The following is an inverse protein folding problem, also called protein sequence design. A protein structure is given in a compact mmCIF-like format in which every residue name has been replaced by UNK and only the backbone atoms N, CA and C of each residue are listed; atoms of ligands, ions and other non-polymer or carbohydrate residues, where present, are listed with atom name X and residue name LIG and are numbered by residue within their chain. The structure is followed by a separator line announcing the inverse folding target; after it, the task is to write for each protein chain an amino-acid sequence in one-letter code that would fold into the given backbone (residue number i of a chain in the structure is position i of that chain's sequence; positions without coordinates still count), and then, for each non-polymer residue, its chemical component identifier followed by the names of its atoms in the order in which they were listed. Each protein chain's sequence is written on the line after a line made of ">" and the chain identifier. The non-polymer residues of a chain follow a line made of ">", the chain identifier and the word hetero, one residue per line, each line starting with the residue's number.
data_IF_376598376459
#
_entry.id   IF_376598376459
#
_cell.length_a   1.000
_cell.length_b   1.000
_cell.length_c   1.000
_cell.angle_alpha   90.00
_cell.angle_beta   90.00
_cell.angle_gamma   90.00
#
_symmetry.space_group_name_H-M   'P 1'
#
loop_
_entity.id
_entity.type
_entity.pdbx_description
1 polymer ?
#
# COMPACT_ATOMS: atom_id res chain seq x y z
N UNK A 1 -32.09 29.01 28.41
CA UNK A 1 -31.30 29.46 29.71
C UNK A 1 -32.46 29.40 30.74
N UNK A 2 -32.98 30.80 31.32
CA UNK A 2 -34.08 30.53 32.09
C UNK A 2 -35.14 29.57 32.10
N UNK A 3 -35.49 28.65 32.72
CA UNK A 3 -35.24 28.53 34.11
C UNK A 3 -34.26 27.74 33.89
N UNK A 4 -33.33 26.68 33.06
CA UNK A 4 -33.08 25.16 33.20
C UNK A 4 -31.70 25.38 33.85
N UNK A 5 -30.65 26.30 33.22
CA UNK A 5 -29.28 26.95 33.87
C UNK A 5 -29.67 27.20 35.49
N UNK A 6 -30.43 28.15 35.32
CA UNK A 6 -30.90 28.90 37.09
C UNK A 6 -30.81 27.32 38.01
N UNK A 7 -31.63 27.30 37.89
CA UNK A 7 -31.77 25.50 38.60
C UNK A 7 -30.88 24.43 38.68
N UNK A 8 -30.00 24.43 37.52
CA UNK A 8 -28.73 23.51 37.53
C UNK A 8 -27.71 24.09 38.39
N UNK A 9 -27.15 25.75 38.05
CA UNK A 9 -26.24 26.37 39.28
C UNK A 9 -26.69 25.91 40.74
N UNK A 10 -28.04 26.52 40.76
CA UNK A 10 -28.64 26.54 41.91
C UNK A 10 -28.56 24.94 42.71
N UNK A 11 -28.73 24.39 42.07
CA UNK A 11 -28.52 22.58 42.64
C UNK A 11 -27.02 22.28 42.70
N UNK A 12 -26.64 22.33 42.08
CA UNK A 12 -24.83 22.69 41.61
C UNK A 12 -24.05 23.03 42.68
N UNK A 13 -24.13 24.14 42.94
CA UNK A 13 -23.54 24.91 44.02
C UNK A 13 -23.93 24.79 45.05
N UNK A 14 -25.57 24.28 45.73
CA UNK A 14 -25.68 23.67 47.05
C UNK A 14 -25.15 22.64 47.17
N UNK A 15 -24.96 21.48 46.17
CA UNK A 15 -24.69 20.22 46.58
C UNK A 15 -22.52 20.18 46.36
N UNK A 16 -22.39 21.06 45.67
CA UNK A 16 -20.70 21.10 46.20
C UNK A 16 -20.39 22.56 46.96
N UNK A 17 -21.59 22.93 48.15
CA UNK A 17 -20.79 23.97 48.93
C UNK A 17 -20.15 24.89 48.25
N UNK A 18 -20.04 25.38 47.01
CA UNK A 18 -19.34 26.40 46.45
C UNK A 18 -20.11 27.52 46.29
N UNK A 19 -19.43 28.79 46.12
CA UNK A 19 -20.58 30.05 45.53
C UNK A 19 -20.80 30.45 44.06
N UNK A 20 -19.47 29.59 43.53
CA UNK A 20 -19.66 29.24 41.57
C UNK A 20 -19.30 28.04 41.32
N UNK A 21 -19.96 27.52 40.39
CA UNK A 21 -19.69 26.15 39.78
C UNK A 21 -19.22 26.05 38.62
N UNK A 22 -20.32 27.52 37.76
CA UNK A 22 -19.71 27.32 36.31
C UNK A 22 -19.73 28.62 35.73
N UNK A 23 -18.95 29.02 34.76
CA UNK A 23 -18.74 30.45 34.45
C UNK A 23 -19.35 30.68 33.03
N UNK A 24 -19.30 29.28 32.39
CA UNK A 24 -19.61 29.51 30.78
C UNK A 24 -20.29 28.69 30.36
N UNK A 25 -21.67 28.86 29.80
CA UNK A 25 -22.24 27.76 28.91
C UNK A 25 -22.30 28.10 27.57
N UNK A 26 -21.47 26.85 27.00
CA UNK A 26 -21.76 26.23 25.09
C UNK A 26 -23.15 25.75 24.58
N UNK A 27 -23.83 26.61 23.99
CA UNK A 27 -24.79 25.54 23.60
C UNK A 27 -24.59 25.23 21.82
N UNK A 28 -24.98 23.69 21.73
CA UNK A 28 -24.76 23.66 20.22
C UNK A 28 -26.08 23.22 19.57
N UNK A 29 -25.82 23.80 18.69
CA UNK A 29 -27.31 23.37 17.34
C UNK A 29 -28.02 21.89 17.69
N UNK A 30 -29.07 22.16 17.44
CA UNK A 30 -30.22 21.13 17.75
C UNK A 30 -30.04 19.74 16.80
N UNK A 31 -29.95 18.51 16.91
CA UNK A 31 -29.84 17.43 15.77
C UNK A 31 -31.38 17.48 14.95
N UNK A 32 -31.42 17.16 13.61
CA UNK A 32 -32.65 17.14 13.09
C UNK A 32 -32.55 15.48 12.20
N UNK A 33 -33.74 15.27 11.93
CA UNK A 33 -33.60 13.93 11.02
C UNK A 33 -34.89 14.40 9.93
N UNK A 34 -33.96 14.20 8.74
CA UNK A 34 -35.09 14.69 7.59
C UNK A 34 -35.85 16.09 7.82
N UNK A 35 -34.89 17.24 8.38
CA UNK A 35 -35.54 18.57 8.69
C UNK A 35 -36.60 18.71 9.51
N UNK A 36 -36.60 17.42 10.36
CA UNK A 36 -37.70 17.42 11.65
C UNK A 36 -36.84 17.36 12.84
N UNK A 37 -37.42 17.97 13.90
CA UNK A 37 -36.61 18.02 15.35
C UNK A 37 -36.64 16.71 15.77
N UNK A 38 -35.86 15.89 16.14
CA UNK A 38 -35.53 14.80 17.18
C UNK A 38 -36.09 15.11 18.02
N UNK A 39 -37.09 14.09 18.33
CA UNK A 39 -37.98 13.72 19.61
C UNK A 39 -38.43 12.38 19.77
N UNK A 40 -38.89 12.25 20.79
CA UNK A 40 -39.78 11.04 21.09
C UNK A 40 -41.24 10.87 20.98
N UNK A 41 -42.04 12.40 20.99
CA UNK A 41 -43.27 12.51 20.43
C UNK A 41 -43.54 12.29 19.02
N UNK A 42 -42.69 12.60 17.84
CA UNK A 42 -42.62 12.26 16.55
C UNK A 42 -42.04 11.18 15.70
N UNK A 43 -42.23 9.94 17.11
CA UNK A 43 -41.44 8.88 16.20
C UNK A 43 -40.14 8.65 15.60
N UNK A 44 -39.44 10.11 15.54
CA UNK A 44 -38.10 9.93 14.50
C UNK A 44 -37.03 10.47 15.06
N UNK A 45 -36.28 9.62 16.11
CA UNK A 45 -35.13 9.42 16.92
C UNK A 45 -34.60 8.00 16.23
N UNK A 46 -33.94 8.04 15.92
CA UNK A 46 -32.60 6.95 16.16
C UNK A 46 -31.64 7.16 17.13
N UNK A 47 -31.63 6.06 17.61
CA UNK A 47 -30.99 5.15 18.60
C UNK A 47 -29.12 5.44 17.81
N UNK A 48 -28.59 5.55 19.23
CA UNK A 48 -27.11 5.16 19.07
C UNK A 48 -26.81 3.76 18.08
N UNK A 49 -27.38 2.78 18.76
CA UNK A 49 -26.97 1.46 18.38
C UNK A 49 -27.41 1.23 16.71
N UNK A 50 -28.52 1.68 16.81
CA UNK A 50 -29.13 1.90 15.51
C UNK A 50 -28.51 2.28 13.97
N UNK A 51 -27.82 3.71 14.74
CA UNK A 51 -27.06 4.65 13.85
C UNK A 51 -25.74 3.74 13.25
N UNK A 52 -24.80 3.16 14.08
CA UNK A 52 -23.38 2.09 14.49
C UNK A 52 -23.81 0.78 13.69
N UNK A 53 -25.14 0.43 13.37
CA UNK A 53 -25.65 -0.96 12.33
C UNK A 53 -25.43 -0.62 11.11
N UNK A 54 -25.71 0.99 10.69
CA UNK A 54 -25.24 1.50 9.63
C UNK A 54 -24.04 2.33 9.34
N UNK A 55 -23.70 3.02 9.99
CA UNK A 55 -22.39 3.76 9.71
C UNK A 55 -21.24 3.15 11.00
N UNK A 56 -20.12 3.22 10.41
CA UNK A 56 -19.39 3.11 11.87
C UNK A 56 -19.29 4.64 12.34
N UNK A 57 -18.33 3.91 13.70
CA UNK A 57 -17.76 5.40 14.98
C UNK A 57 -17.24 6.55 13.96
N UNK A 58 -16.27 6.02 13.24
CA UNK A 58 -15.72 7.41 12.50
C UNK A 58 -16.19 8.26 11.74
N UNK A 59 -17.87 7.32 11.17
CA UNK A 59 -18.50 8.25 10.00
C UNK A 59 -19.21 9.47 10.64
N UNK A 60 -19.79 8.51 11.61
CA UNK A 60 -20.63 9.70 12.70
C UNK A 60 -19.88 10.43 13.33
N UNK A 61 -18.84 10.23 13.65
CA UNK A 61 -17.71 11.08 13.98
C UNK A 61 -17.42 12.22 13.00
N UNK A 62 -17.09 11.93 11.97
CA UNK A 62 -16.91 13.04 10.29
C UNK A 62 -18.28 13.71 10.45
N UNK A 63 -19.10 13.09 10.40
CA UNK A 63 -20.56 14.00 9.86
C UNK A 63 -20.56 14.85 11.16
N UNK A 64 -20.28 14.91 12.20
CA UNK A 64 -20.31 16.17 13.29
C UNK A 64 -19.65 17.22 12.72
N UNK A 65 -18.43 16.80 12.44
CA UNK A 65 -17.15 17.51 12.45
C UNK A 65 -17.34 17.69 10.91
N UNK A 66 -17.58 17.72 10.15
CA UNK A 66 -18.48 18.48 8.67
C UNK A 66 -19.30 19.48 8.56
N UNK A 67 -19.90 19.52 10.11
CA UNK A 67 -21.43 20.63 10.54
C UNK A 67 -21.22 21.53 11.47
N UNK A 68 -21.40 22.66 11.31
CA UNK A 68 -21.07 23.86 12.12
C UNK A 68 -21.55 23.75 13.41
N UNK A 69 -20.94 23.59 14.91
CA UNK A 69 -21.37 22.74 15.93
C UNK A 69 -22.78 23.67 16.70
N UNK A 70 -22.63 25.02 16.26
CA UNK A 70 -23.87 26.04 16.82
C UNK A 70 -24.71 26.16 15.88
N UNK A 71 -24.70 25.31 14.55
CA UNK A 71 -25.75 25.35 13.82
C UNK A 71 -26.47 24.07 14.00
N UNK A 72 -28.00 24.19 13.20
CA UNK A 72 -28.89 22.41 13.43
C UNK A 72 -28.10 21.97 12.30
N UNK A 73 -27.97 20.67 12.77
CA UNK A 73 -27.22 19.33 12.33
C UNK A 73 -28.31 18.14 11.65
N UNK A 74 -28.38 18.37 10.16
CA UNK A 74 -29.47 17.79 9.59
C UNK A 74 -29.32 16.23 9.28
N UNK A 75 -29.62 15.05 10.10
CA UNK A 75 -29.14 13.80 9.45
C UNK A 75 -30.06 13.15 8.33
N UNK A 76 -29.42 13.01 7.33
CA UNK A 76 -29.84 12.75 6.14
C UNK A 76 -29.05 12.09 5.19
N UNK A 77 -29.42 10.44 4.30
CA UNK A 77 -28.50 9.96 3.59
C UNK A 77 -27.65 10.63 2.87
N UNK A 78 -28.20 11.34 2.10
CA UNK A 78 -27.52 12.66 1.32
C UNK A 78 -26.06 13.17 1.89
N UNK A 79 -26.14 13.97 2.76
CA UNK A 79 -24.60 13.97 3.75
C UNK A 79 -24.09 12.69 4.21
N UNK A 80 -24.63 11.72 4.82
CA UNK A 80 -23.57 10.67 4.61
C UNK A 80 -22.62 9.97 3.55
N UNK A 81 -23.46 10.26 2.78
CA UNK A 81 -22.74 10.25 1.31
C UNK A 81 -21.64 10.79 0.87
N UNK A 82 -21.63 12.28 1.47
CA UNK A 82 -20.48 13.28 1.50
C UNK A 82 -19.40 12.61 2.76
N UNK A 83 -20.54 12.33 3.75
CA UNK A 83 -19.16 11.51 4.81
C UNK A 83 -17.94 10.33 4.05
N UNK A 84 -18.81 9.53 3.32
CA UNK A 84 -18.10 8.26 3.02
C UNK A 84 -17.10 8.74 1.76
N UNK A 85 -17.35 9.91 0.93
CA UNK A 85 -16.73 10.32 0.10
C UNK A 85 -15.18 10.96 0.27
N UNK A 86 -15.46 11.93 1.88
CA UNK A 86 -14.59 11.97 2.35
C UNK A 86 -13.47 11.33 3.17
N UNK A 87 -13.80 10.30 3.51
CA UNK A 87 -13.52 9.29 3.75
C UNK A 87 -12.78 8.24 3.37
N UNK A 88 -13.48 7.56 2.13
CA UNK A 88 -12.63 7.30 0.93
C UNK A 88 -11.87 8.41 0.15
N UNK A 89 -11.42 9.35 0.46
CA UNK A 89 -10.47 10.53 -0.03
C UNK A 89 -9.17 10.49 0.59
N UNK A 90 -9.76 10.67 2.21
CA UNK A 90 -8.14 9.91 3.12
C UNK A 90 -7.52 8.44 3.06
N UNK A 91 -8.56 7.76 3.02
CA UNK A 91 -7.82 6.54 3.05
C UNK A 91 -7.30 5.98 1.68
N UNK A 92 -7.79 6.59 0.51
CA UNK A 92 -7.16 6.23 -0.82
C UNK A 92 -5.33 6.91 -0.70
N UNK A 93 -5.16 8.28 -0.18
CA UNK A 93 -4.60 8.20 0.02
C UNK A 93 -3.38 8.21 1.01
N UNK A 94 -4.01 7.82 2.14
CA UNK A 94 -2.62 7.14 3.18
C UNK A 94 -2.51 5.74 2.50
N UNK A 95 -3.03 4.80 1.81
CA UNK A 95 -2.77 3.69 1.05
C UNK A 95 -1.92 3.91 -0.01
N UNK A 96 -1.93 5.12 -0.84
CA UNK A 96 -1.14 5.45 -1.98
C UNK A 96 0.18 5.57 -1.12
N UNK A 97 0.23 6.73 -0.41
CA UNK A 97 1.65 6.89 0.44
C UNK A 97 2.33 6.05 0.83
N UNK A 98 1.50 5.41 1.69
CA UNK A 98 2.19 3.76 2.13
C UNK A 98 2.70 2.95 1.48
N UNK A 99 1.70 2.60 -0.11
CA UNK A 99 2.88 1.88 -0.77
C UNK A 99 3.43 2.05 -1.46
N UNK A 100 3.36 3.62 -1.79
CA UNK A 100 4.96 4.07 -2.45
C UNK A 100 5.89 4.51 -1.36
N UNK A 101 5.62 4.60 0.08
CA UNK A 101 6.75 4.80 0.92
C UNK A 101 7.25 2.81 0.86
N UNK A 102 6.55 1.87 0.79
CA UNK A 102 7.04 0.38 0.73
C UNK A 102 8.29 0.30 -0.39
N UNK A 103 7.86 0.79 -1.42
CA UNK A 103 7.93 0.69 -2.43
C UNK A 103 9.70 1.46 -2.60
N UNK A 104 9.04 2.73 -2.09
CA UNK A 104 10.65 3.41 -2.10
C UNK A 104 11.78 2.37 -1.47
N UNK A 105 11.50 2.00 0.23
CA UNK A 105 12.17 1.32 0.97
C UNK A 105 12.81 0.06 0.14
N UNK A 106 11.53 -0.92 -0.41
CA UNK A 106 12.34 -1.43 -1.31
C UNK A 106 13.60 -1.80 -2.14
N UNK A 107 13.57 -0.49 -2.46
CA UNK A 107 14.69 -0.17 -3.82
C UNK A 107 15.68 -0.07 -3.13
N UNK A 108 15.94 0.34 -1.87
CA UNK A 108 16.90 0.76 -1.21
C UNK A 108 18.00 2.01 -1.19
N UNK A 109 18.81 1.67 0.00
CA UNK A 109 19.42 3.11 -0.28
C UNK A 109 20.43 3.96 -1.25
N UNK A 110 20.18 2.83 -2.49
CA UNK A 110 21.00 3.47 -3.75
C UNK A 110 20.09 4.77 -4.36
N UNK A 111 18.99 4.90 -4.05
CA UNK A 111 18.41 5.92 -4.73
C UNK A 111 18.40 7.19 -3.23
N UNK A 112 19.17 7.26 -2.06
CA UNK A 112 19.33 8.14 -1.07
C UNK A 112 20.67 8.43 -0.96
N UNK A 113 21.18 9.62 -1.50
CA UNK A 113 22.32 10.56 -0.99
C UNK A 113 22.19 11.28 0.34
N UNK A 114 21.38 10.52 1.16
CA UNK A 114 21.09 11.55 2.01
C UNK A 114 20.46 12.97 2.41
N UNK A 115 20.42 13.57 1.02
CA UNK A 115 19.55 14.64 0.79
C UNK A 115 18.72 15.00 0.07
N UNK A 116 17.59 16.03 0.56
CA UNK A 116 16.51 15.77 -0.09
C UNK A 116 16.60 17.11 -1.17
N UNK A 117 16.32 16.39 -2.05
CA UNK A 117 16.35 17.07 -4.01
C UNK A 117 15.19 18.10 -3.48
N UNK A 118 14.36 18.82 -3.35
CA UNK A 118 13.31 19.77 -3.83
C UNK A 118 13.83 20.27 -4.84
N UNK A 119 12.74 19.67 -5.79
CA UNK A 119 12.50 20.79 -7.23
C UNK A 119 11.58 21.54 -7.18
N UNK A 120 10.92 22.45 -7.75
CA UNK A 120 10.18 23.57 -7.98
C UNK A 120 8.56 22.54 -7.61
N UNK A 121 8.20 21.61 -8.08
CA UNK A 121 6.89 20.54 -7.42
C UNK A 121 7.18 20.54 -5.74
N UNK A 122 7.91 20.01 -5.53
CA UNK A 122 8.04 19.86 -4.57
C UNK A 122 8.35 21.18 -3.10
N UNK A 123 9.07 22.12 -3.57
CA UNK A 123 9.11 23.00 -2.74
C UNK A 123 7.40 23.94 -3.07
N UNK A 124 6.67 23.67 -4.17
CA UNK A 124 5.55 24.52 -4.07
C UNK A 124 4.02 23.44 -3.24
N UNK A 125 4.48 22.40 -3.12
CA UNK A 125 3.76 21.07 -2.28
C UNK A 125 4.22 21.38 -0.93
N UNK A 126 5.13 21.62 -0.75
CA UNK A 126 5.41 22.23 0.56
C UNK A 126 5.48 23.49 1.33
N UNK A 127 5.00 24.37 0.44
CA UNK A 127 4.39 25.93 0.85
C UNK A 127 3.15 25.27 0.70
N UNK A 128 2.21 24.89 -0.05
CA UNK A 128 1.25 24.36 0.39
C UNK A 128 0.38 23.70 1.72
N UNK A 129 1.87 22.89 2.00
CA UNK A 129 1.56 22.12 3.55
C UNK A 129 1.48 23.41 4.69
N UNK A 130 2.36 24.35 4.68
CA UNK A 130 2.98 25.27 5.23
C UNK A 130 1.40 26.28 5.45
N UNK A 131 1.11 26.93 3.96
CA UNK A 131 -0.11 27.07 3.90
C UNK A 131 -1.60 26.91 5.04
N UNK A 132 -1.83 25.46 4.26
CA UNK A 132 -2.85 24.76 5.32
C UNK A 132 -2.37 24.92 6.91
N UNK A 133 -1.50 24.22 7.24
CA UNK A 133 -1.28 24.52 8.55
C UNK A 133 -1.52 25.78 8.91
N UNK A 134 -1.79 26.50 8.44
CA UNK A 134 -2.03 28.20 8.86
C UNK A 134 -3.48 28.87 8.55
N UNK A 135 -3.60 27.38 7.85
CA UNK A 135 -5.59 28.04 7.47
C UNK A 135 -6.19 26.74 8.23
N UNK A 136 -5.36 25.57 8.34
CA UNK A 136 -6.32 25.08 9.44
C UNK A 136 -6.05 25.65 10.81
N UNK A 137 -5.00 26.16 11.59
CA UNK A 137 -5.18 26.66 12.87
C UNK A 137 -5.92 27.87 12.64
N UNK A 138 -6.06 28.73 11.87
CA UNK A 138 -7.31 29.86 11.94
C UNK A 138 -8.48 29.35 11.87
N UNK A 139 -9.05 28.11 11.18
CA UNK A 139 -10.26 27.64 11.54
C UNK A 139 -10.49 26.78 12.43
N UNK A 140 -9.69 26.77 13.50
CA UNK A 140 -9.89 26.14 14.70
C UNK A 140 -10.03 27.09 15.60
N UNK A 141 -9.28 28.56 15.89
CA UNK A 141 -9.36 29.55 16.57
C UNK A 141 -10.65 30.72 15.70
N UNK A 142 -11.02 30.46 14.90
CA UNK A 142 -12.58 30.90 14.87
C UNK A 142 -13.23 29.85 15.32
N UNK A 143 -13.62 30.04 16.25
CA UNK A 143 -15.25 29.35 17.06
C UNK A 143 -15.13 27.57 16.70
N UNK A 144 -13.57 27.11 16.36
CA UNK A 144 -13.82 25.89 16.20
C UNK A 144 -14.52 25.91 14.60
N UNK A 145 -14.12 26.14 13.85
CA UNK A 145 -14.78 26.12 12.46
C UNK A 145 -14.00 24.78 11.84
N UNK A 146 -14.88 22.75 12.31
CA UNK A 146 -14.23 21.66 12.33
C UNK A 146 -14.57 21.44 10.19
N UNK A 147 -15.80 22.30 9.52
CA UNK A 147 -16.11 22.14 8.77
C UNK A 147 -15.03 22.42 7.51
N UNK A 148 -14.31 23.77 7.68
CA UNK A 148 -13.59 24.03 7.04
C UNK A 148 -12.12 23.91 7.13
N UNK A 149 -12.14 23.42 8.65
CA UNK A 149 -10.32 22.42 8.85
C UNK A 149 -10.59 21.44 8.10
N UNK A 150 -11.69 20.62 8.04
CA UNK A 150 -11.20 19.11 7.21
C UNK A 150 -11.47 19.58 6.07
N UNK A 151 -11.86 20.86 5.28
CA UNK A 151 -11.93 21.36 3.73
C UNK A 151 -10.65 21.51 3.68
N UNK A 152 -9.79 21.98 4.57
CA UNK A 152 -8.51 22.33 4.41
C UNK A 152 -7.60 21.49 4.34
N UNK A 153 -7.73 20.09 5.26
CA UNK A 153 -6.75 18.89 4.72
C UNK A 153 -7.62 18.00 3.36
N UNK A 154 -9.12 17.93 3.17
CA UNK A 154 -9.15 17.71 1.62
C UNK A 154 -8.49 18.31 0.50
N UNK A 155 -8.27 19.14 0.47
CA UNK A 155 -7.78 20.53 -0.52
C UNK A 155 -6.14 19.84 -0.42
N UNK A 156 -5.94 19.56 0.81
CA UNK A 156 -4.12 19.63 0.88
C UNK A 156 -4.01 18.05 -0.12
N UNK A 157 -4.86 17.36 0.67
CA UNK A 157 -4.48 15.60 0.06
C UNK A 157 -4.67 15.52 -1.93
N UNK A 158 -5.85 16.85 -1.51
CA UNK A 158 -5.96 16.52 -3.38
C UNK A 158 -4.88 17.14 -4.01
N UNK A 159 -4.25 18.30 -3.46
CA UNK A 159 -2.56 18.70 -3.70
C UNK A 159 -1.45 17.92 -4.04
N UNK A 160 -1.72 16.98 -2.85
CA UNK A 160 -0.39 15.90 -3.09
C UNK A 160 -0.85 15.16 -4.29
N UNK A 161 -1.90 14.09 -4.54
CA UNK A 161 -2.42 13.59 -4.96
C UNK A 161 -2.31 13.80 -7.05
N UNK A 162 -2.33 15.68 -6.94
CA UNK A 162 -1.89 16.17 -8.31
C UNK A 162 -0.44 15.96 -8.66
N UNK A 163 0.61 16.25 -7.39
CA UNK A 163 1.45 16.35 -7.20
C UNK A 163 2.37 15.14 -7.61
N UNK A 164 1.47 13.34 -6.73
CA UNK A 164 2.18 12.27 -7.19
C UNK A 164 1.77 11.77 -8.28
N UNK A 165 0.52 11.89 -9.42
CA UNK A 165 0.02 12.17 -10.81
C UNK A 165 1.11 12.26 -11.46
N UNK A 166 1.29 13.81 -11.26
CA UNK A 166 2.36 14.50 -11.83
C UNK A 166 3.82 14.25 -11.99
N UNK A 167 4.45 13.55 -11.70
CA UNK A 167 5.47 13.26 -11.01
C UNK A 167 6.33 11.71 -11.20
N UNK A 168 6.99 11.97 -12.39
CA UNK A 168 7.37 10.22 -12.61
C UNK A 168 7.58 9.70 -11.67
N UNK A 169 7.55 8.34 -11.38
CA UNK A 169 8.23 7.11 -10.33
C UNK A 169 9.33 7.52 -9.44
N UNK A 170 10.04 7.84 -10.71
CA UNK A 170 12.05 7.75 -10.67
C UNK A 170 12.56 9.09 -9.95
N UNK A 171 11.30 10.38 -10.28
CA UNK A 171 11.56 11.85 -9.79
C UNK A 171 10.94 11.74 -8.65
N UNK A 172 9.80 10.62 -7.97
CA UNK A 172 8.80 11.29 -6.91
C UNK A 172 10.03 11.53 -5.60
N UNK A 173 9.45 12.48 -4.81
CA UNK A 173 10.23 12.74 -3.35
C UNK A 173 8.94 11.82 -2.51
N UNK A 174 9.19 10.92 -2.00
CA UNK A 174 8.41 10.51 -0.83
C UNK A 174 8.52 11.19 0.04
N UNK A 175 9.55 11.96 0.51
CA UNK A 175 9.35 12.19 1.95
C UNK A 175 8.54 13.98 2.21
N UNK A 176 7.85 14.54 1.55
CA UNK A 176 7.14 15.63 0.97
C UNK A 176 5.79 15.01 1.10
N UNK A 177 5.05 13.86 0.30
CA UNK A 177 4.06 12.85 0.38
C UNK A 177 3.89 12.69 1.97
N UNK A 178 4.87 11.95 2.50
CA UNK A 178 4.95 11.87 3.80
C UNK A 178 4.69 12.63 4.87
N UNK A 179 5.40 14.36 4.88
CA UNK A 179 5.01 15.17 5.50
C UNK A 179 3.52 15.35 5.51
N UNK A 180 3.26 15.51 4.30
CA UNK A 180 1.44 15.91 3.91
C UNK A 180 0.82 14.90 4.71
N UNK A 181 1.13 13.37 4.57
CA UNK A 181 0.15 12.43 5.23
C UNK A 181 0.24 12.42 6.87
N UNK A 182 1.82 13.07 7.52
CA UNK A 182 2.00 12.76 8.95
C UNK A 182 1.26 13.84 9.51
N UNK A 183 0.86 15.09 8.56
CA UNK A 183 0.07 16.33 8.97
C UNK A 183 -1.15 16.00 9.05
N UNK A 184 -1.82 15.16 7.83
CA UNK A 184 -3.56 14.79 7.85
C UNK A 184 -3.61 13.72 8.53
N UNK A 185 -2.96 12.91 9.19
CA UNK A 185 -3.15 11.66 9.94
C UNK A 185 -3.30 12.54 11.81
N UNK A 186 -2.27 13.39 12.11
CA UNK A 186 -2.18 13.82 13.29
C UNK A 186 -3.52 14.78 13.42
N UNK A 187 -4.05 15.75 12.80
CA UNK A 187 -4.86 16.19 12.88
C UNK A 187 -7.00 15.58 12.93
N UNK A 188 -6.77 14.74 11.70
CA UNK A 188 -7.75 13.66 11.65
C UNK A 188 -7.53 12.81 13.11
N UNK A 189 -6.54 12.68 13.77
CA UNK A 189 -6.39 11.88 15.17
C UNK A 189 -6.56 12.47 16.17
N UNK A 190 -6.99 14.08 16.10
CA UNK A 190 -6.92 14.88 16.95
C UNK A 190 -8.36 15.27 17.52
N UNK A 191 -8.94 14.92 16.91
CA UNK A 191 -10.49 14.77 16.45
C UNK A 191 -10.80 13.17 16.69
N UNK A 192 -10.27 12.73 17.39
CA UNK A 192 -10.78 11.73 17.63
C UNK A 192 -10.78 10.11 15.92
N UNK A 193 -10.59 10.89 15.19
CA UNK A 193 -10.91 9.60 13.84
C UNK A 193 -9.58 8.69 13.92
N UNK A 194 -8.95 8.70 14.77
CA UNK A 194 -8.12 7.61 14.66
C UNK A 194 -8.29 6.22 15.67
N UNK A 195 -7.51 5.23 15.20
CA UNK A 195 -7.44 4.17 15.47
C UNK A 195 -6.73 3.83 16.31
N UNK A 196 -6.66 3.12 17.36
CA UNK A 196 -5.58 2.91 17.83
C UNK A 196 -4.49 3.92 18.89
N UNK A 197 -3.04 3.58 19.66
CA UNK A 197 -2.46 4.58 19.88
C UNK A 197 -1.41 5.27 19.35
N UNK A 198 -1.84 6.25 19.04
CA UNK A 198 -0.88 7.40 18.17
C UNK A 198 0.87 7.26 18.42
N UNK A 199 1.77 6.73 17.68
CA UNK A 199 2.69 6.52 17.58
C UNK A 199 3.22 8.07 16.72
N UNK A 200 4.76 8.46 17.33
CA UNK A 200 5.16 9.38 16.10
C UNK A 200 5.43 8.56 14.64
N UNK A 201 5.62 9.46 13.22
CA UNK A 201 5.75 8.81 12.44
C UNK A 201 4.40 8.78 11.71
N UNK A 202 3.10 8.45 12.56
CA UNK A 202 2.02 7.77 11.91
C UNK A 202 1.44 8.23 10.62
N UNK A 203 1.49 8.09 9.64
CA UNK A 203 1.24 8.38 7.81
C UNK A 203 -0.33 7.96 7.45
N UNK A 204 -1.15 7.46 8.97
CA UNK A 204 -3.04 7.34 8.79
C UNK A 204 -3.40 7.58 9.98
N UNK A 205 -5.19 7.35 10.15
CA UNK A 205 -5.73 7.33 10.65
C UNK A 205 -6.07 5.77 11.44
N UNK A 206 -5.42 5.12 11.26
CA UNK A 206 -5.45 3.47 11.51
C UNK A 206 -6.53 2.62 10.80
N UNK A 207 -6.50 1.73 10.93
CA UNK A 207 -7.81 0.84 10.17
C UNK A 207 -8.48 -0.07 11.21
N UNK A 208 -10.08 -0.83 11.07
CA UNK A 208 -10.67 -1.00 12.07
C UNK A 208 -9.83 -2.61 12.38
N UNK A 209 -9.13 -3.19 11.79
CA UNK A 209 -8.56 -4.05 11.59
C UNK A 209 -6.99 -3.94 12.68
N UNK A 210 -6.86 -3.32 12.60
CA UNK A 210 -5.19 -3.08 13.47
C UNK A 210 -5.98 -2.81 15.35
N UNK A 211 -7.28 -2.90 15.56
CA UNK A 211 -8.12 -2.57 16.81
C UNK A 211 -7.77 -4.05 17.62
N UNK A 212 -7.89 -5.08 16.48
CA UNK A 212 -8.18 -6.37 17.38
C UNK A 212 -6.93 -7.49 17.81
N UNK A 213 -6.09 -7.01 18.34
CA UNK A 213 -4.95 -7.98 18.74
C UNK A 213 -4.50 -7.35 20.22
N UNK A 214 -4.64 -8.05 21.06
CA UNK A 214 -4.50 -8.21 22.97
C UNK A 214 -2.87 -9.05 22.56
N UNK A 215 -1.74 -8.28 22.52
CA UNK A 215 -0.50 -8.68 23.24
C UNK A 215 0.22 -9.91 22.39
N UNK A 216 0.22 -10.28 20.88
CA UNK A 216 0.96 -10.72 20.56
C UNK A 216 1.61 -9.39 19.35
N UNK A 217 2.96 -9.71 19.13
CA UNK A 217 3.89 -8.88 17.87
C UNK A 217 2.74 -8.98 16.68
N UNK A 218 2.16 -8.35 16.63
CA UNK A 218 1.15 -7.95 15.46
C UNK A 218 2.31 -8.04 13.93
N UNK A 219 2.36 -8.88 13.59
CA UNK A 219 3.00 -8.87 12.51
C UNK A 219 2.35 -8.15 11.27
N UNK A 220 2.84 -7.56 11.01
CA UNK A 220 2.04 -6.46 9.69
C UNK A 220 1.55 -7.16 8.81
N UNK A 221 0.31 -7.95 8.49
CA UNK A 221 -0.08 -8.12 7.33
C UNK A 221 -0.14 -8.11 5.90
N UNK A 222 0.07 -6.82 6.14
CA UNK A 222 0.63 -6.45 4.50
C UNK A 222 2.05 -6.31 4.36
N UNK A 223 3.59 -6.68 5.63
CA UNK A 223 4.75 -6.98 5.32
C UNK A 223 4.63 -8.28 4.80
N UNK A 224 3.33 -9.33 4.93
CA UNK A 224 3.71 -10.53 5.31
C UNK A 224 3.38 -11.27 3.47
N UNK A 225 2.25 -10.60 3.10
CA UNK A 225 1.65 -10.66 2.03
C UNK A 225 2.20 -9.76 0.40
N UNK A 226 3.09 -8.63 0.89
CA UNK A 226 3.48 -7.39 0.02
C UNK A 226 4.23 -8.41 -0.81
N UNK A 227 5.00 -9.58 -0.30
CA UNK A 227 6.15 -9.98 -1.57
C UNK A 227 5.57 -10.85 -2.68
N UNK A 228 4.48 -11.38 -2.13
CA UNK A 228 3.74 -12.38 -3.15
C UNK A 228 2.13 -11.49 -3.93
N UNK A 229 1.88 -10.08 -3.49
CA UNK A 229 1.20 -9.64 -4.61
C UNK A 229 1.93 -8.76 -5.33
N UNK A 230 3.75 -8.05 -5.51
CA UNK A 230 4.58 -8.03 -5.89
C UNK A 230 4.17 -8.70 -6.89
N UNK A 231 4.90 -10.33 -6.71
CA UNK A 231 5.30 -11.48 -7.82
C UNK A 231 3.99 -11.04 -8.67
N UNK A 232 2.62 -11.59 -7.98
CA UNK A 232 1.11 -11.18 -8.81
C UNK A 232 1.00 -10.02 -10.00
N UNK A 233 1.71 -9.35 -9.65
CA UNK A 233 1.37 -7.72 -9.90
C UNK A 233 2.34 -7.77 -11.62
N UNK A 234 3.54 -8.27 -11.08
CA UNK A 234 4.69 -8.18 -11.99
C UNK A 234 4.18 -9.12 -12.59
N UNK A 235 4.07 -10.13 -12.77
CA UNK A 235 3.55 -11.39 -13.66
C UNK A 235 1.96 -10.51 -14.44
N UNK A 236 1.34 -9.90 -14.38
CA UNK A 236 0.36 -9.54 -14.83
C UNK A 236 0.45 -8.42 -15.89
N UNK A 237 1.72 -7.28 -15.23
CA UNK A 237 2.30 -6.37 -16.19
C UNK A 237 2.88 -7.09 -17.20
N UNK A 238 4.02 -7.89 -17.26
CA UNK A 238 5.11 -8.51 -18.46
C UNK A 238 3.83 -9.57 -19.08
N UNK A 239 2.29 -10.50 -18.68
CA UNK A 239 1.35 -10.76 -19.58
C UNK A 239 0.69 -9.98 -20.27
N UNK A 240 0.73 -8.43 -20.12
CA UNK A 240 0.07 -7.15 -20.67
C UNK A 240 0.68 -6.42 -21.60
N UNK A 241 2.23 -6.59 -21.02
CA UNK A 241 3.74 -6.44 -22.28
C UNK A 241 3.40 -7.42 -23.52
N UNK A 242 3.63 -8.56 -23.22
CA UNK A 242 3.72 -9.52 -23.94
C UNK A 242 2.38 -9.91 -24.92
N UNK A 243 1.74 -9.52 -24.13
CA UNK A 243 0.13 -9.35 -25.61
C UNK A 243 -0.12 -8.12 -25.83
N UNK A 244 0.27 -7.23 -25.56
CA UNK A 244 0.61 -5.75 -26.54
C UNK A 244 1.68 -6.10 -27.62
N UNK A 245 2.73 -6.36 -27.42
CA UNK A 245 4.02 -7.00 -28.84
C UNK A 245 3.32 -8.07 -29.70
N UNK A 246 2.38 -8.45 -29.20
CA UNK A 246 1.69 -9.89 -30.49
C UNK A 246 2.81 -11.18 -29.84
N UNK A 247 3.12 -11.21 -28.95
CA UNK A 247 4.32 -12.16 -28.25
C UNK A 247 3.58 -13.77 -27.96
N UNK A 248 4.12 -14.78 -29.41
CA UNK A 248 3.73 -16.56 -29.15
C UNK A 248 3.36 -17.06 -27.73
N UNK A 249 2.83 -17.72 -27.85
CA UNK A 249 2.21 -18.50 -26.79
C UNK A 249 3.14 -19.43 -25.53
N UNK A 250 4.53 -19.37 -26.19
CA UNK A 250 5.61 -20.12 -26.03
C UNK A 250 6.87 -19.00 -25.01
N UNK A 251 6.22 -17.68 -25.41
CA UNK A 251 6.80 -16.75 -24.72
C UNK A 251 6.11 -16.28 -23.42
N UNK A 252 5.06 -16.73 -22.99
CA UNK A 252 3.94 -16.63 -22.00
C UNK A 252 4.22 -17.69 -21.41
N UNK A 253 4.41 -18.92 -21.64
CA UNK A 253 4.77 -20.37 -20.89
C UNK A 253 6.19 -20.20 -20.15
N UNK A 254 7.06 -19.58 -21.18
CA UNK A 254 8.26 -19.14 -20.55
C UNK A 254 7.96 -18.23 -19.39
N UNK A 255 7.49 -17.41 -19.73
CA UNK A 255 6.92 -16.02 -18.57
C UNK A 255 6.53 -17.14 -17.44
N UNK A 256 5.40 -18.03 -17.41
CA UNK A 256 4.79 -18.98 -16.34
C UNK A 256 6.14 -19.73 -15.59
N UNK A 257 6.50 -20.39 -16.26
CA UNK A 257 7.15 -21.22 -16.00
C UNK A 257 8.84 -20.15 -14.98
N UNK A 258 9.14 -18.65 -15.20
CA UNK A 258 10.06 -18.36 -14.68
C UNK A 258 9.74 -17.63 -13.11
N UNK A 259 8.11 -17.38 -13.26
CA UNK A 259 7.38 -17.03 -12.05
C UNK A 259 7.68 -18.29 -10.61
N UNK A 260 7.11 -19.60 -11.60
CA UNK A 260 6.72 -20.58 -10.96
C UNK A 260 8.52 -21.28 -10.42
N UNK A 261 9.66 -21.18 -11.23
CA UNK A 261 10.66 -21.85 -10.63
C UNK A 261 11.56 -20.71 -10.15
N UNK A 262 11.28 -20.02 -10.20
CA UNK A 262 12.03 -18.74 -9.65
C UNK A 262 11.45 -17.49 -8.58
N UNK A 263 10.80 -17.27 -8.69
CA UNK A 263 9.82 -15.93 -8.22
C UNK A 263 9.35 -16.06 -6.94
N UNK A 264 8.01 -17.52 -6.89
CA UNK A 264 7.60 -18.58 -5.86
C UNK A 264 8.80 -19.06 -5.34
N UNK A 265 9.99 -19.39 -5.88
CA UNK A 265 10.86 -20.13 -5.00
C UNK A 265 11.43 -19.40 -3.83
N UNK A 266 11.60 -18.03 -4.30
CA UNK A 266 12.24 -17.26 -3.52
C UNK A 266 11.57 -16.90 -2.36
N UNK A 267 10.53 -16.72 -2.24
CA UNK A 267 8.98 -16.90 -1.31
C UNK A 267 8.82 -17.82 -0.62
N UNK A 268 9.47 -19.39 -1.00
CA UNK A 268 9.18 -20.30 -0.29
C UNK A 268 7.55 -21.12 -0.83
N UNK A 269 7.13 -20.77 -1.64
CA UNK A 269 6.35 -21.52 -2.65
C UNK A 269 6.59 -22.46 -4.13
N UNK A 270 6.52 -23.42 -3.29
CA UNK A 270 6.43 -24.87 -4.45
C UNK A 270 4.64 -24.62 -5.32
N UNK A 271 5.27 -24.85 -6.74
CA UNK A 271 4.00 -25.26 -7.85
C UNK A 271 4.30 -26.48 -8.43
N UNK A 272 3.55 -27.69 -8.00
CA UNK A 272 3.25 -28.70 -8.73
C UNK A 272 1.81 -28.52 -9.96
N UNK A 273 2.63 -28.43 -11.20
CA UNK A 273 1.48 -28.56 -12.05
C UNK A 273 1.15 -30.23 -12.06
N UNK A 274 -0.25 -30.37 -12.12
CA UNK A 274 -1.09 -31.04 -12.13
C UNK A 274 -1.62 -32.09 -13.99
N UNK A 275 -1.81 -33.02 -13.47
CA UNK A 275 -2.24 -33.58 -15.28
C UNK A 275 -3.66 -33.15 -15.80
N UNK A 276 -4.88 -32.46 -14.94
CA UNK A 276 -5.84 -31.83 -15.21
C UNK A 276 -5.48 -30.39 -15.37
N UNK A 277 -4.22 -29.71 -15.65
CA UNK A 277 -3.88 -28.15 -16.07
C UNK A 277 -4.10 -27.51 -14.56
N UNK A 278 -4.67 -27.88 -13.58
CA UNK A 278 -4.29 -27.10 -12.37
C UNK A 278 -3.13 -27.26 -11.60
N UNK A 279 -2.66 -25.89 -11.18
CA UNK A 279 -1.16 -25.71 -9.97
C UNK A 279 -1.93 -26.30 -8.47
N UNK A 280 -1.31 -27.12 -8.11
CA UNK A 280 -1.37 -27.68 -6.73
C UNK A 280 0.40 -26.58 -5.84
N UNK A 281 -0.22 -25.62 -4.86
CA UNK A 281 0.99 -25.42 -4.12
C UNK A 281 1.05 -25.75 -3.07
N UNK A 282 2.19 -25.76 -2.25
CA UNK A 282 3.08 -26.30 -0.97
C UNK A 282 3.61 -25.28 -0.54
N UNK A 283 3.94 -24.87 0.73
CA UNK A 283 4.77 -23.71 1.40
C UNK A 283 6.22 -24.99 2.25
N UNK A 284 7.25 -24.08 1.33
CA UNK A 284 8.56 -25.36 1.71
C UNK A 284 9.43 -24.07 2.41
N UNK A 285 10.72 -24.34 3.14
CA UNK A 285 11.48 -22.91 3.12
C UNK A 285 12.11 -22.91 1.86
N UNK A 286 12.22 -21.68 1.77
CA UNK A 286 12.90 -21.15 0.33
C UNK A 286 13.99 -22.02 0.24
N UNK A 287 15.04 -21.72 1.71
CA UNK A 287 16.43 -22.69 1.32
C UNK A 287 16.23 -23.91 1.12
N UNK A 288 15.63 -24.64 0.97
CA UNK A 288 15.56 -26.23 0.44
C UNK A 288 15.41 -26.30 -1.00
N UNK A 289 13.83 -24.98 -1.46
CA UNK A 289 13.87 -24.98 -2.83
C UNK A 289 15.03 -24.43 -3.53
N UNK A 290 15.91 -23.39 -2.75
CA UNK A 290 16.69 -22.68 -3.78
C UNK A 290 17.86 -23.60 -3.58
N UNK A 291 18.46 -25.18 -3.11
CA UNK A 291 19.27 -25.77 -2.93
C UNK A 291 18.79 -27.00 -4.06
N UNK A 292 17.64 -27.26 -4.05
CA UNK A 292 16.97 -28.10 -5.24
C UNK A 292 17.24 -27.47 -6.29
N UNK A 293 16.77 -26.20 -6.74
CA UNK A 293 16.54 -25.84 -7.75
C UNK A 293 18.13 -25.67 -8.60
N UNK A 294 18.96 -25.22 -7.52
CA UNK A 294 20.89 -25.35 -7.96
C UNK A 294 20.93 -26.79 -7.93
N UNK A 295 20.75 -27.39 -7.40
CA UNK A 295 20.69 -29.03 -8.07
C UNK A 295 20.38 -29.35 -9.32
N UNK A 296 19.45 -29.22 -9.95
CA UNK A 296 18.84 -28.98 -11.11
C UNK A 296 19.40 -28.63 -12.14
N UNK A 297 19.80 -27.18 -11.88
CA UNK A 297 20.89 -26.12 -12.85
C UNK A 297 21.52 -27.16 -12.50
N UNK A 298 22.64 -27.53 -11.89
CA UNK A 298 24.12 -28.12 -12.54
C UNK A 298 23.84 -29.21 -13.03
N UNK A 299 22.66 -30.28 -13.03
CA UNK A 299 22.36 -31.29 -13.34
C UNK A 299 21.96 -31.25 -14.71
N UNK A 300 21.31 -29.88 -15.25
CA UNK A 300 21.33 -29.46 -16.49
C UNK A 300 22.64 -29.07 -17.59
N UNK A 301 23.19 -28.55 -16.40
CA UNK A 301 24.53 -27.86 -17.14
C UNK A 301 25.78 -28.44 -17.73
N UNK A 302 25.96 -29.94 -16.70
CA UNK A 302 26.63 -31.02 -16.69
C UNK A 302 26.17 -31.59 -18.17
N UNK A 303 24.80 -31.80 -18.37
CA UNK A 303 24.61 -32.50 -19.31
C UNK A 303 24.58 -31.90 -20.42
N UNK A 304 24.38 -30.78 -20.47
CA UNK A 304 25.23 -30.02 -21.55
C UNK A 304 26.20 -29.84 -21.87
N UNK A 305 27.39 -29.97 -21.28
CA UNK A 305 28.77 -29.87 -21.63
C UNK A 305 29.12 -31.01 -21.97
N UNK A 306 28.12 -32.81 -21.45
CA UNK A 306 28.58 -33.69 -21.73
C UNK A 306 28.36 -34.04 -23.17
N UNK A 307 27.13 -33.21 -23.57
CA UNK A 307 26.36 -33.32 -24.95
C UNK A 307 27.52 -32.61 -25.87
N UNK A 308 27.88 -31.09 -25.44
CA UNK A 308 28.97 -30.05 -26.10
C UNK A 308 30.32 -31.21 -26.47
N UNK A 309 30.58 -31.74 -25.60
CA UNK A 309 31.63 -32.05 -25.56
C UNK A 309 32.02 -33.59 -26.31
N UNK A 310 30.59 -34.56 -26.57
CA UNK A 310 30.62 -35.62 -27.51
C UNK A 310 30.23 -35.14 -28.50
N UNK A 311 29.45 -34.04 -28.74
CA UNK A 311 29.01 -33.24 -30.46
C UNK A 311 30.92 -32.84 -30.80
N UNK A 312 31.83 -32.37 -29.93
CA UNK A 312 33.44 -31.73 -30.49
C UNK A 312 33.95 -33.01 -31.12
N UNK A 313 33.75 -34.03 -29.97
CA UNK A 313 34.99 -35.44 -30.19
C UNK A 313 34.10 -35.93 -31.62
N UNK A 314 32.56 -35.80 -31.98
CA UNK A 314 32.36 -36.45 -33.45
C UNK A 314 32.87 -35.74 -34.31
N UNK A 315 32.66 -34.40 -34.09
CA UNK A 315 33.30 -32.97 -35.18
C UNK A 315 35.03 -33.18 -35.23
N UNK A 316 35.79 -34.05 -34.39
CA UNK A 316 37.29 -33.88 -34.54
C UNK A 316 37.52 -35.41 -35.47
N UNK A 317 36.66 -36.30 -34.88
CA UNK A 317 36.75 -38.00 -35.84
C UNK A 317 36.68 -37.70 -37.48
N UNK A 318 35.42 -36.95 -37.37
CA UNK A 318 34.74 -36.85 -38.81
C UNK A 318 36.05 -35.91 -39.59
N UNK A 319 36.76 -34.80 -38.60
CA UNK A 319 37.75 -34.02 -39.24
C UNK A 319 38.73 -34.69 -39.64
N UNK A 320 39.21 -35.81 -39.12
CA UNK A 320 40.61 -36.85 -39.03
C UNK A 320 40.39 -37.97 -40.42
N UNK A 321 39.05 -38.23 -40.18
CA UNK A 321 38.88 -38.92 -41.02
C UNK A 321 38.38 -38.62 -43.02
N UNK A 322 38.30 -37.27 -43.01
CA UNK A 322 38.18 -36.43 -43.83
C UNK A 322 39.63 -36.14 -44.28
N UNK A 323 40.64 -36.13 -43.28
CA UNK A 323 41.72 -35.57 -43.82
C UNK A 323 42.61 -37.10 -43.83
N UNK A 324 42.32 -38.10 -43.85
CA UNK A 324 42.76 -39.70 -44.02
C UNK A 324 42.23 -39.70 -45.46
N UNK A 325 40.62 -39.45 -45.79
CA UNK A 325 40.31 -39.60 -47.26
C UNK A 325 40.92 -38.81 -47.99
N UNK A 326 41.73 -37.99 -47.90
CA UNK A 326 42.72 -36.64 -48.50
C UNK A 326 44.25 -37.61 -48.71
N UNK A 327 44.70 -38.25 -48.21
CA UNK A 327 46.01 -39.11 -48.10
C UNK A 327 45.73 -39.84 -49.70
N UNK A 328 46.76 -39.62 -50.62
CA UNK A 328 46.69 -40.88 -51.17
C UNK A 328 46.75 -42.00 -51.21
N UNK A 329 46.67 -43.20 -51.95
CA UNK A 329 46.38 -44.50 -51.87
C UNK A 329 47.87 -45.20 -51.34
N UNK A 330 49.01 -44.54 -52.24
CA UNK A 330 50.24 -45.38 -52.22
C UNK A 330 51.45 -44.09 -50.98
N UNK A 331 51.00 -43.40 -50.70
CA UNK A 331 51.16 -42.58 -49.10
C UNK A 331 50.70 -43.24 -47.94
N UNK A 332 49.78 -44.27 -48.24
CA UNK A 332 48.90 -44.59 -47.36
C UNK A 332 49.70 -45.96 -47.03
N UNK A 333 50.80 -47.04 -47.84
CA UNK A 333 51.13 -48.05 -47.69
C UNK A 333 52.70 -48.08 -48.16
N UNK A 334 53.01 -46.97 -47.95
CA UNK A 334 54.38 -47.05 -47.75
C UNK A 334 55.15 -47.46 -46.10
N UNK A 335 56.14 -48.59 -46.59
CA UNK A 335 56.23 -49.43 -45.61
C UNK A 335 57.14 -48.91 -44.68
N UNK A 336 57.01 -49.09 -43.21
CA UNK A 336 58.19 -47.28 -42.22
C UNK A 336 59.33 -48.79 -42.36
N UNK A 337 60.22 -47.87 -43.38
CA UNK A 337 61.86 -48.05 -42.82
C UNK A 337 62.31 -49.41 -43.67
N UNK A 338 62.94 -49.20 -44.91
CA UNK A 338 63.72 -49.57 -45.35
C UNK A 338 65.21 -48.82 -45.55
N UNK A 339 65.63 -48.70 -44.39
CA UNK A 339 66.90 -48.20 -43.66
C UNK A 339 67.30 -48.97 -42.47
N UNK A 340 67.91 -50.17 -43.21
CA UNK A 340 69.28 -50.97 -42.29
C UNK A 340 69.60 -52.06 -43.76
N UNK A 341 70.93 -50.87 -43.94
CA UNK A 341 72.25 -51.83 -44.11
C UNK A 341 72.88 -50.62 -44.78
#
# INVERSE_FOLDING_TARGET
>A
MFPHHDNELAQSEAFHGCGQWINYFLHTGHLHIEGLKMSKSLKNFISIDEALERFSARQLRLAFLMQPWQSKMDFRESAMAEVRSAETSFNNYFAAVAAISREHRARGVAFSDGQHHYGPAEKALAAQLADAQCAFREAMCDSFDTPRGIDVLLQLVSRANVYERGTPRDALNVTVLVNVAQFVARMLRMFGLGEGPARDGDMSWGTAAAAADDGDVAVDRDEVVAPFVRVLSSFRDRVRQLARSGAGAGELLKLADAVRDVELVDLGVALEDQEDGTALFKFVPAEQLQAARAEKERAVAEKAARKAAAAEAAAARRREQLERGRIAPDALFRPPHTDLY
#
